data_IF_111801418838
#
_entry.id   IF_111801418838
#
_cell.length_a   1.000
_cell.length_b   1.000
_cell.length_c   1.000
_cell.angle_alpha   90.00
_cell.angle_beta   90.00
_cell.angle_gamma   90.00
#
_symmetry.space_group_name_H-M   'P 1'
#
loop_
_entity.id
_entity.type
_entity.pdbx_description
1 polymer ?
#
# COMPACT_ATOMS: atom_id res chain seq x y z
N UNK A 1 -6.70 -8.54 27.26
CA UNK A 1 -6.83 -8.83 26.67
C UNK A 1 -5.95 -7.91 25.51
N UNK A 2 -4.75 -8.24 25.36
CA UNK A 2 -3.51 -7.06 24.49
C UNK A 2 -4.02 -7.22 23.13
N UNK A 3 -4.75 -7.01 22.67
CA UNK A 3 -4.56 -7.05 21.02
C UNK A 3 -2.89 -6.30 20.62
N UNK A 4 -2.28 -7.02 19.38
CA UNK A 4 -1.23 -6.51 19.43
C UNK A 4 -1.12 -5.48 18.45
N UNK A 5 -2.52 -5.15 18.02
CA UNK A 5 -2.92 -3.42 17.23
C UNK A 5 -2.32 -2.25 18.06
N UNK A 6 -2.36 -2.07 19.14
CA UNK A 6 -2.39 -0.41 19.65
C UNK A 6 -0.92 0.32 20.25
N UNK A 7 0.40 -0.61 19.37
CA UNK A 7 2.13 0.29 18.91
C UNK A 7 2.27 -0.56 17.94
N UNK A 8 2.03 -1.77 17.42
CA UNK A 8 2.70 -2.23 15.90
C UNK A 8 2.20 -1.74 15.12
N UNK A 9 3.29 -0.89 14.01
CA UNK A 9 2.34 -0.30 12.44
C UNK A 9 1.59 -1.41 12.20
N UNK A 10 0.64 -1.93 12.10
CA UNK A 10 0.36 -2.50 10.95
C UNK A 10 -0.27 -2.06 9.97
N UNK A 11 0.18 -2.57 8.98
CA UNK A 11 0.03 -1.75 7.61
C UNK A 11 -1.66 -2.66 7.06
N UNK A 12 -2.16 -2.38 6.29
CA UNK A 12 -3.43 -2.38 5.50
C UNK A 12 -3.07 -2.30 4.29
N UNK A 13 -3.74 -2.83 3.75
CA UNK A 13 -3.86 -3.17 2.11
C UNK A 13 -5.00 -3.40 1.24
N UNK A 14 -6.25 -2.21 0.61
CA UNK A 14 -7.11 -2.01 0.65
C UNK A 14 -8.37 -2.49 2.06
N UNK A 15 -7.75 -1.98 3.22
CA UNK A 15 -8.44 -1.60 4.13
C UNK A 15 -8.53 -3.32 5.01
N UNK A 16 -7.70 -4.22 4.19
CA UNK A 16 -7.50 -5.84 4.68
C UNK A 16 -5.58 -5.22 5.45
N UNK A 17 -6.28 -5.76 6.70
CA UNK A 17 -4.52 -6.07 7.36
C UNK A 17 -3.95 -6.90 6.94
N UNK A 18 -2.16 -6.47 6.79
CA UNK A 18 -1.19 -7.48 5.80
C UNK A 18 -0.08 -8.43 7.13
N UNK A 19 -0.05 -9.42 7.64
CA UNK A 19 0.60 -9.67 8.37
C UNK A 19 2.12 -10.69 7.58
N UNK A 20 1.91 -10.88 6.32
CA UNK A 20 3.20 -11.38 5.16
C UNK A 20 2.92 -10.53 4.46
N UNK A 21 4.45 -10.63 3.66
CA UNK A 21 4.79 -10.06 2.59
C UNK A 21 3.62 -10.29 1.50
N UNK A 22 3.17 -9.22 0.84
CA UNK A 22 1.79 -9.33 -0.07
C UNK A 22 2.38 -8.91 -1.27
N UNK A 23 2.23 -9.45 -2.87
CA UNK A 23 2.74 -8.45 -3.57
C UNK A 23 1.40 -7.31 -3.95
N UNK A 24 1.78 -6.27 -4.56
CA UNK A 24 0.60 -4.98 -4.66
C UNK A 24 0.55 -4.74 -6.16
N UNK A 25 -0.42 -4.60 -6.16
CA UNK A 25 -1.35 -4.45 -7.50
C UNK A 25 -1.29 -2.83 -7.59
N UNK A 26 -1.59 -1.82 -9.14
CA UNK A 26 -1.54 -0.85 -9.47
C UNK A 26 -2.91 -0.45 -8.71
N UNK A 27 -2.40 1.20 -8.26
CA UNK A 27 -3.70 2.05 -7.82
C UNK A 27 -4.43 0.65 -6.69
N UNK A 28 -3.59 -0.02 -6.06
CA UNK A 28 -3.79 -0.35 -4.10
C UNK A 28 -3.51 0.52 -3.30
N UNK A 29 -4.64 0.99 -2.34
CA UNK A 29 -4.33 1.51 -1.35
C UNK A 29 -3.34 0.97 0.00
N UNK A 30 -2.54 1.69 0.60
CA UNK A 30 -1.75 1.39 1.78
C UNK A 30 -1.82 2.25 2.62
N UNK A 31 -2.46 1.48 4.02
CA UNK A 31 -2.74 2.43 5.32
C UNK A 31 -1.48 2.13 6.34
N UNK A 32 -0.97 3.36 7.05
CA UNK A 32 -0.28 3.09 8.02
C UNK A 32 -0.25 3.61 8.94
N UNK A 33 -0.66 3.50 9.83
CA UNK A 33 -1.00 4.56 11.18
C UNK A 33 -2.17 5.30 10.76
N UNK A 34 -1.95 6.83 10.81
CA UNK A 34 -2.69 8.01 10.33
C UNK A 34 -3.18 8.18 8.90
N UNK A 35 -1.71 7.64 8.26
CA UNK A 35 -1.70 8.30 7.14
C UNK A 35 -1.66 6.98 5.74
N UNK A 36 -2.64 7.29 4.29
CA UNK A 36 -2.69 6.52 3.40
C UNK A 36 -2.16 6.65 1.77
N UNK A 37 -1.80 5.80 1.74
CA UNK A 37 -0.98 6.07 0.22
C UNK A 37 -1.63 5.08 -0.69
N UNK A 38 -1.19 5.92 -2.22
CA UNK A 38 -1.92 4.85 -3.45
C UNK A 38 -0.73 4.78 -3.80
N UNK A 39 -0.67 3.50 -4.89
CA UNK A 39 0.32 2.65 -5.23
C UNK A 39 -0.02 2.88 -6.66
N UNK A 40 1.12 3.92 -7.37
CA UNK A 40 1.07 3.93 -8.74
C UNK A 40 2.66 3.33 -9.37
N UNK A 41 1.80 2.10 -10.17
CA UNK A 41 3.21 1.51 -11.18
C UNK A 41 3.94 2.57 -12.03
N UNK A 42 5.18 2.64 -11.89
CA UNK A 42 5.20 3.14 -12.75
C UNK A 42 6.23 2.80 -14.22
N UNK A 43 5.61 1.03 -13.96
CA UNK A 43 6.31 0.41 -15.32
C UNK A 43 5.66 -0.95 -15.64
N UNK A 44 4.01 -0.40 -15.84
CA UNK A 44 2.90 -0.42 -16.19
C UNK A 44 2.22 0.33 -17.36
N UNK A 45 1.31 -0.73 -17.85
CA UNK A 45 0.62 0.11 -18.93
C UNK A 45 -0.28 0.91 -18.94
N UNK A 46 -0.64 1.84 -18.04
CA UNK A 46 -0.82 3.19 -17.43
C UNK A 46 0.51 4.15 -17.45
N UNK A 47 1.34 3.71 -17.47
CA UNK A 47 2.39 4.82 -17.38
C UNK A 47 4.17 4.54 -18.43
N UNK A 48 4.45 6.01 -19.17
CA UNK A 48 5.47 6.46 -20.04
C UNK A 48 6.30 7.10 -19.23
N UNK A 49 7.54 6.87 -19.28
CA UNK A 49 8.37 7.86 -19.02
C UNK A 49 8.84 9.18 -19.80
N UNK A 50 8.68 8.32 -21.31
CA UNK A 50 8.46 9.49 -22.07
C UNK A 50 7.73 10.40 -22.57
N UNK A 51 6.25 10.79 -21.85
CA UNK A 51 5.45 11.31 -21.62
C UNK A 51 6.19 12.63 -20.21
N UNK A 52 7.26 12.64 -19.97
CA UNK A 52 8.12 13.50 -18.85
C UNK A 52 9.11 14.33 -19.78
N UNK A 53 8.64 15.44 -20.47
CA UNK A 53 9.63 16.06 -21.49
C UNK A 53 9.28 17.55 -20.53
#
# INVERSE_FOLDING_TARGET
MILPGDSSGLAYLNDEPVYVPTELKPYDIISMGKSRFLFVALCGTNFSWDDVK
#
